data_IF_322154499090
#
_entry.id   IF_322154499090
#
_cell.length_a   1.000
_cell.length_b   1.000
_cell.length_c   1.000
_cell.angle_alpha   90.00
_cell.angle_beta   90.00
_cell.angle_gamma   90.00
#
_symmetry.space_group_name_H-M   'P 1'
#
loop_
_entity.id
_entity.type
_entity.pdbx_description
1 polymer ?
#
# COMPACT_ATOMS: atom_id res chain seq x y z
N UNK A 1 70.38 26.12 0.60
CA UNK A 1 69.64 25.70 0.06
C UNK A 1 67.99 25.19 0.58
N UNK A 2 67.38 26.28 -0.26
CA UNK A 2 66.04 25.96 0.58
C UNK A 2 65.00 24.95 -0.55
N UNK A 3 64.39 24.05 0.49
CA UNK A 3 63.68 23.07 -0.05
C UNK A 3 62.33 23.81 -0.36
N UNK A 4 61.42 23.82 -1.38
CA UNK A 4 60.15 24.15 -1.00
C UNK A 4 59.40 22.67 -1.76
N UNK A 5 58.92 22.54 -0.55
CA UNK A 5 57.35 21.60 -0.61
C UNK A 5 56.46 22.44 -1.20
N UNK A 6 56.23 21.69 -2.83
CA UNK A 6 54.83 21.73 -3.03
C UNK A 6 53.71 21.07 -2.74
N UNK A 7 53.22 21.10 -2.34
CA UNK A 7 51.91 20.30 -1.60
C UNK A 7 50.71 19.97 -2.95
N UNK A 8 50.46 19.07 -3.50
CA UNK A 8 49.55 18.96 -4.40
C UNK A 8 48.08 18.11 -3.56
N UNK A 9 47.08 19.80 -3.73
CA UNK A 9 45.75 18.95 -3.35
C UNK A 9 44.99 18.67 -4.79
N UNK A 10 44.86 16.52 -4.48
CA UNK A 10 43.94 15.87 -4.86
C UNK A 10 42.35 16.64 -5.05
N UNK A 11 42.10 17.37 -5.71
CA UNK A 11 40.30 17.59 -5.70
C UNK A 11 40.16 15.95 -5.86
N UNK A 12 39.12 15.70 -4.89
CA UNK A 12 38.28 14.47 -5.56
C UNK A 12 36.74 15.23 -5.80
N UNK A 13 36.50 15.28 -7.42
CA UNK A 13 35.11 15.38 -7.84
C UNK A 13 34.48 14.73 -7.38
N UNK A 14 33.44 14.95 -6.22
CA UNK A 14 32.58 13.96 -5.91
C UNK A 14 31.17 13.86 -7.41
N UNK A 15 31.75 13.20 -8.26
CA UNK A 15 30.31 13.14 -9.10
C UNK A 15 29.33 12.66 -8.84
N UNK A 16 28.69 13.42 -9.32
CA UNK A 16 27.27 13.74 -8.69
C UNK A 16 26.57 12.42 -10.31
N UNK A 17 26.38 10.81 -9.34
CA UNK A 17 26.04 10.05 -10.58
C UNK A 17 24.30 10.57 -10.81
N UNK A 18 24.38 10.97 -11.79
CA UNK A 18 23.27 11.28 -12.44
C UNK A 18 22.23 10.39 -12.39
N UNK A 19 20.87 10.37 -12.16
CA UNK A 19 20.45 9.13 -12.26
C UNK A 19 19.19 9.17 -13.61
N UNK A 20 19.71 7.51 -14.01
CA UNK A 20 19.01 7.51 -15.47
C UNK A 20 17.11 8.00 -15.28
N UNK A 21 16.77 8.62 -16.83
CA UNK A 21 15.83 9.05 -17.12
C UNK A 21 14.92 7.94 -16.99
N UNK A 22 13.45 8.36 -16.76
CA UNK A 22 12.45 7.99 -16.27
C UNK A 22 12.09 6.86 -18.01
N UNK A 23 12.06 5.58 -18.24
CA UNK A 23 11.41 4.99 -19.48
C UNK A 23 9.61 5.68 -19.58
N UNK A 24 9.61 5.46 -20.85
CA UNK A 24 8.74 5.97 -21.61
C UNK A 24 7.18 4.92 -21.48
N UNK A 25 6.40 5.62 -20.71
CA UNK A 25 4.93 4.50 -20.44
C UNK A 25 4.92 2.91 -20.43
N UNK A 26 6.35 3.04 -19.23
CA UNK A 26 7.10 1.63 -18.52
C UNK A 26 6.45 2.19 -17.42
N UNK A 27 5.82 0.72 -16.34
CA UNK A 27 5.86 0.39 -15.11
C UNK A 27 6.42 -1.09 -14.91
N UNK A 28 7.52 -1.49 -15.65
CA UNK A 28 7.64 -2.74 -15.67
C UNK A 28 8.87 -2.77 -14.27
N UNK A 29 8.45 -4.15 -13.65
CA UNK A 29 9.45 -4.18 -12.76
C UNK A 29 8.45 -4.39 -10.94
N UNK A 30 10.11 -4.86 -10.55
CA UNK A 30 9.58 -5.15 -9.01
C UNK A 30 9.65 -4.11 -8.41
N UNK A 31 8.95 -3.55 -7.03
CA UNK A 31 8.78 -2.45 -6.42
C UNK A 31 8.45 -2.41 -5.33
N UNK A 32 8.68 -1.66 -4.57
CA UNK A 32 8.52 -2.00 -2.96
C UNK A 32 8.39 0.13 -2.19
N UNK A 33 7.04 -0.46 -1.73
CA UNK A 33 6.88 0.94 -1.52
C UNK A 33 7.85 1.59 -0.06
N UNK A 34 8.04 2.23 0.20
CA UNK A 34 9.36 3.00 1.08
C UNK A 34 8.62 3.52 2.09
N UNK A 35 9.36 2.88 3.42
CA UNK A 35 8.54 3.76 4.52
C UNK A 35 8.68 4.86 4.42
N UNK A 36 7.04 5.29 4.52
CA UNK A 36 7.24 7.06 4.78
C UNK A 36 7.82 7.64 6.53
N UNK A 37 8.60 8.91 6.57
CA UNK A 37 9.32 9.06 7.39
C UNK A 37 8.83 10.09 8.60
N UNK A 38 7.41 10.05 7.95
CA UNK A 38 6.64 10.82 8.92
C UNK A 38 5.24 10.19 9.27
N UNK A 39 5.21 8.81 8.99
CA UNK A 39 3.74 7.86 9.11
C UNK A 39 3.90 7.60 10.73
N UNK A 40 2.91 7.83 11.26
CA UNK A 40 3.00 7.40 13.04
C UNK A 40 3.08 5.83 12.81
N UNK A 41 3.34 4.84 13.79
CA UNK A 41 3.23 3.50 13.73
C UNK A 41 2.07 3.10 13.60
N UNK A 42 1.15 3.57 13.82
CA UNK A 42 -0.16 3.10 13.36
C UNK A 42 -0.77 3.49 12.34
N UNK A 43 -0.21 4.06 11.37
CA UNK A 43 -0.55 4.43 9.76
C UNK A 43 0.05 3.48 8.37
N UNK A 44 1.48 2.55 9.34
CA UNK A 44 2.22 2.58 8.74
C UNK A 44 1.66 1.44 7.41
N UNK A 45 0.82 0.83 8.03
CA UNK A 45 -0.20 -0.23 6.63
C UNK A 45 -1.63 0.46 6.42
N UNK A 46 -1.65 1.77 5.98
CA UNK A 46 -2.69 2.33 5.80
C UNK A 46 -1.91 3.50 4.97
N UNK A 47 -3.67 4.09 4.25
CA UNK A 47 -2.95 5.19 3.31
C UNK A 47 -2.54 6.10 4.04
N UNK A 48 -2.77 6.56 5.58
CA UNK A 48 -2.40 7.89 5.83
C UNK A 48 -2.66 9.04 5.65
N UNK A 49 -2.48 9.90 5.99
CA UNK A 49 -2.88 11.40 5.86
C UNK A 49 -3.88 11.93 6.34
N UNK A 50 -4.43 13.47 5.56
CA UNK A 50 -6.03 13.71 6.61
C UNK A 50 -7.10 12.85 6.27
N UNK A 51 -7.32 11.99 7.67
CA UNK A 51 -8.68 11.23 7.13
C UNK A 51 -9.94 11.94 7.47
N UNK A 52 -10.44 11.73 6.30
CA UNK A 52 -12.33 12.88 6.79
C UNK A 52 -12.52 12.40 8.15
N UNK A 53 -13.79 12.87 8.18
CA UNK A 53 -14.86 12.81 9.21
C UNK A 53 -15.51 11.80 8.55
N UNK A 54 -15.66 10.49 9.20
CA UNK A 54 -16.88 9.34 9.69
C UNK A 54 -18.14 9.99 9.04
N UNK A 55 -18.64 9.16 8.07
CA UNK A 55 -20.59 9.37 7.96
C UNK A 55 -20.82 8.69 9.49
N UNK A 56 -22.26 8.74 9.83
CA UNK A 56 -22.75 7.94 10.68
C UNK A 56 -22.51 6.53 10.54
N UNK A 57 -22.80 5.98 8.97
CA UNK A 57 -22.68 4.70 8.97
C UNK A 57 -21.34 4.09 8.82
N UNK A 58 -20.01 5.00 8.47
CA UNK A 58 -18.72 4.80 8.28
C UNK A 58 -18.02 4.42 9.84
N UNK A 59 -19.01 5.24 10.53
CA UNK A 59 -18.27 5.33 12.42
C UNK A 59 -19.06 4.28 12.83
N UNK A 60 -20.52 3.48 12.67
CA UNK A 60 -20.47 2.20 13.03
C UNK A 60 -20.04 1.27 12.67
N UNK A 61 -19.49 0.90 11.58
CA UNK A 61 -18.92 0.07 11.01
C UNK A 61 -17.46 0.25 11.59
N UNK A 62 -17.07 1.40 11.60
CA UNK A 62 -15.32 1.46 12.66
C UNK A 62 -15.30 0.91 14.15
N UNK A 63 -16.69 1.54 14.72
CA UNK A 63 -16.71 0.92 16.17
C UNK A 63 -16.84 -0.55 16.12
N UNK A 64 -17.31 -0.96 15.34
CA UNK A 64 -17.16 -2.82 15.51
C UNK A 64 -15.51 -3.23 15.02
N UNK A 65 -14.93 -2.97 14.48
CA UNK A 65 -13.75 -3.29 14.19
C UNK A 65 -12.82 -2.97 15.45
N UNK A 66 -12.11 -4.30 15.82
CA UNK A 66 -10.88 -3.74 16.91
C UNK A 66 -9.43 -4.54 16.41
N UNK A 67 -8.93 -3.68 15.85
CA UNK A 67 -7.48 -3.74 15.40
C UNK A 67 -6.83 -4.81 16.43
N UNK A 68 -6.06 -5.35 16.22
CA UNK A 68 -4.96 -5.95 16.81
C UNK A 68 -4.03 -5.13 16.98
N UNK A 69 -3.61 -4.16 16.22
CA UNK A 69 -2.06 -2.95 16.23
C UNK A 69 -2.91 -1.61 16.25
N UNK A 70 -1.67 -0.74 16.72
CA UNK A 70 -2.09 0.82 17.08
C UNK A 70 -2.52 0.99 18.41
N UNK A 71 -3.24 2.24 18.19
CA UNK A 71 -4.28 2.99 19.34
C UNK A 71 -5.18 2.18 20.27
N UNK A 72 -6.24 2.07 19.33
CA UNK A 72 -7.16 1.09 19.04
C UNK A 72 -6.71 -0.61 19.24
N UNK A 73 -5.63 -1.01 19.35
CA UNK A 73 -5.50 -2.68 19.31
C UNK A 73 -6.20 -3.01 21.01
N UNK A 74 -6.99 -4.06 20.84
CA UNK A 74 -7.40 -4.52 21.88
C UNK A 74 -7.40 -6.39 21.58
N UNK A 75 -7.72 -6.77 23.24
CA UNK A 75 -7.60 -8.56 23.04
C UNK A 75 -8.84 -9.16 21.65
N UNK A 76 -8.11 -9.93 21.31
CA UNK A 76 -9.28 -10.64 20.57
C UNK A 76 -9.81 -9.86 19.19
N UNK A 77 -8.80 -8.94 18.69
CA UNK A 77 -8.91 -8.65 17.31
C UNK A 77 -9.95 -9.12 16.12
N UNK A 78 -10.86 -8.47 15.98
CA UNK A 78 -11.39 -8.91 14.29
C UNK A 78 -10.89 -8.67 13.31
N UNK A 79 -9.71 -8.55 12.99
CA UNK A 79 -8.97 -7.83 12.02
C UNK A 79 -9.26 -9.48 10.85
N UNK A 80 -10.09 -9.01 9.76
CA UNK A 80 -10.43 -10.35 8.51
C UNK A 80 -8.86 -10.89 8.68
N UNK A 81 -7.69 -10.57 8.55
CA UNK A 81 -6.59 -10.99 7.80
C UNK A 81 -5.80 -12.14 8.51
N UNK A 82 -6.14 -11.71 10.10
CA UNK A 82 -6.15 -12.89 11.49
C UNK A 82 -6.83 -14.19 11.26
N UNK A 83 -7.58 -14.38 9.73
CA UNK A 83 -8.26 -15.57 9.27
C UNK A 83 -8.07 -15.70 8.32
N UNK A 84 -6.54 -15.57 7.61
CA UNK A 84 -6.45 -15.75 6.39
C UNK A 84 -7.18 -15.04 5.18
N UNK A 85 -8.47 -14.37 5.48
CA UNK A 85 -8.99 -13.35 4.83
C UNK A 85 -8.32 -12.56 3.64
N UNK A 86 -8.47 -12.29 2.55
CA UNK A 86 -7.87 -11.17 1.67
C UNK A 86 -7.96 -10.10 1.95
N UNK A 87 -6.78 -9.40 1.80
CA UNK A 87 -6.25 -8.23 2.29
C UNK A 87 -7.12 -7.35 2.16
N UNK A 88 -7.78 -6.45 1.07
CA UNK A 88 -8.36 -6.40 -0.35
C UNK A 88 -7.54 -4.93 -0.47
N UNK A 89 -7.94 -4.18 -1.60
CA UNK A 89 -7.53 -2.92 -2.00
C UNK A 89 -8.02 -1.72 -0.89
N UNK A 90 -7.22 -0.50 -1.19
CA UNK A 90 -5.63 -0.57 -1.19
C UNK A 90 -4.85 -1.22 0.23
N UNK A 91 -4.94 -1.54 0.63
CA UNK A 91 -4.15 -2.12 1.97
C UNK A 91 -3.06 -2.85 1.50
N UNK A 92 -3.31 -3.78 0.78
CA UNK A 92 -2.39 -4.62 0.05
C UNK A 92 -0.92 -3.96 -0.07
N UNK A 93 -0.83 -2.69 -1.13
CA UNK A 93 -0.11 -1.79 -1.42
C UNK A 93 0.97 -1.03 -0.58
N UNK A 94 0.01 -1.13 1.21
CA UNK A 94 1.14 -0.62 2.32
C UNK A 94 1.76 -1.88 2.69
N UNK A 95 1.49 -2.89 2.60
CA UNK A 95 2.00 -4.13 3.22
C UNK A 95 3.24 -4.35 3.16
N UNK A 96 4.23 -4.49 3.80
CA UNK A 96 5.62 -4.48 3.47
C UNK A 96 6.27 -5.29 2.75
N UNK A 97 5.42 -5.98 1.40
CA UNK A 97 6.10 -6.70 0.24
C UNK A 97 6.59 -6.10 -0.52
N UNK A 98 7.04 -6.55 -1.57
CA UNK A 98 7.03 -6.27 -2.93
C UNK A 98 6.05 -6.53 -3.62
N UNK A 99 5.89 -5.53 -5.18
CA UNK A 99 4.91 -5.94 -5.92
C UNK A 99 5.55 -5.72 -7.20
N UNK A 100 5.12 -6.41 -8.21
CA UNK A 100 5.55 -6.67 -9.43
C UNK A 100 4.75 -5.98 -10.59
N UNK A 101 4.86 -4.78 -11.64
CA UNK A 101 4.00 -4.35 -12.31
C UNK A 101 4.67 -5.06 -14.07
N UNK A 102 3.94 -6.14 -14.90
CA UNK A 102 4.23 -6.67 -15.74
C UNK A 102 2.99 -6.34 -16.78
N UNK A 103 3.85 -5.43 -18.39
CA UNK A 103 2.80 -4.72 -19.00
C UNK A 103 2.50 -5.51 -20.00
N UNK A 104 1.29 -6.13 -20.47
CA UNK A 104 1.11 -6.91 -21.55
C UNK A 104 0.06 -5.93 -22.71
N UNK A 105 -0.50 -6.64 -23.51
CA UNK A 105 -1.08 -5.68 -24.33
C UNK A 105 -1.93 -5.13 -24.21
N UNK A 106 -3.22 -5.03 -23.45
CA UNK A 106 -4.33 -4.64 -23.05
C UNK A 106 -4.83 -4.46 -21.99
N UNK A 107 -3.65 -4.42 -20.82
CA UNK A 107 -3.69 -5.07 -19.65
C UNK A 107 -2.22 -5.09 -18.93
N UNK A 108 -2.12 -4.24 -17.74
CA UNK A 108 -1.45 -4.19 -16.72
C UNK A 108 -1.29 -5.81 -15.91
N UNK A 109 -0.64 -6.02 -15.27
CA UNK A 109 -0.84 -7.26 -14.25
C UNK A 109 -0.10 -6.47 -13.04
N UNK A 110 -0.28 -6.45 -11.77
CA UNK A 110 0.16 -6.37 -10.32
C UNK A 110 0.08 -7.75 -9.61
N UNK A 111 1.15 -7.89 -9.73
CA UNK A 111 1.71 -9.12 -9.03
C UNK A 111 2.32 -8.49 -7.22
N UNK A 112 0.58 -9.24 -6.47
CA UNK A 112 1.53 -8.89 -5.23
C UNK A 112 2.30 -10.31 -4.39
N UNK A 113 3.62 -9.91 -3.81
CA UNK A 113 4.17 -11.41 -2.82
C UNK A 113 3.35 -11.61 -2.16
N UNK A 114 2.26 -10.81 -0.93
CA UNK A 114 1.16 -11.60 0.04
C UNK A 114 0.22 -12.16 -0.97
N UNK A 115 0.33 -13.06 -0.48
CA UNK A 115 -0.74 -14.36 -0.93
C UNK A 115 -1.03 -14.50 -2.68
N UNK A 116 -0.16 -14.32 -3.23
CA UNK A 116 0.43 -14.38 -4.68
C UNK A 116 -1.18 -13.38 -5.50
N UNK A 117 -1.46 -12.54 -4.85
CA UNK A 117 -2.54 -11.40 -5.65
C UNK A 117 -2.21 -11.55 -6.96
N UNK A 118 -3.10 -11.43 -8.11
CA UNK A 118 -2.99 -10.77 -9.12
C UNK A 118 -3.75 -10.27 -9.73
N UNK A 119 -3.94 -8.27 -9.57
CA UNK A 119 -5.10 -7.17 -10.15
C UNK A 119 -4.59 -7.23 -11.20
N UNK A 120 -5.83 -7.31 -12.34
CA UNK A 120 -5.75 -6.86 -13.39
C UNK A 120 -6.48 -5.59 -13.69
N UNK A 121 -5.52 -4.52 -14.53
CA UNK A 121 -5.67 -3.31 -14.98
C UNK A 121 -5.97 -3.27 -16.45
N UNK A 122 -7.37 -2.72 -16.59
CA UNK A 122 -7.91 -2.81 -18.18
C UNK A 122 -7.03 -1.73 -18.69
N UNK A 123 -6.05 -1.93 -19.99
CA UNK A 123 -5.91 -0.66 -20.59
C UNK A 123 -6.25 -0.70 -22.29
N UNK A 124 -7.68 -1.07 -22.05
CA UNK A 124 -8.34 -1.61 -23.47
C UNK A 124 -9.44 -0.43 -24.06
N UNK A 125 -9.63 0.51 -23.13
CA UNK A 125 -10.61 1.73 -23.14
C UNK A 125 -11.42 1.34 -22.23
N UNK A 126 -11.97 0.08 -21.32
CA UNK A 126 -13.22 -0.17 -21.25
C UNK A 126 -13.94 0.87 -19.90
N UNK A 127 -14.83 0.79 -19.86
CA UNK A 127 -15.09 1.35 -18.78
C UNK A 127 -15.43 0.49 -17.45
N UNK A 128 -15.06 1.09 -15.97
CA UNK A 128 -15.89 -0.03 -14.87
C UNK A 128 -17.06 -0.29 -15.03
N UNK A 129 -17.91 -1.57 -14.45
CA UNK A 129 -18.69 -1.86 -14.38
C UNK A 129 -19.16 -1.04 -13.40
N UNK A 130 -20.79 -0.95 -13.87
CA UNK A 130 -21.97 0.25 -13.27
C UNK A 130 -22.42 -0.27 -11.81
N UNK A 131 -22.59 -1.76 -11.55
CA UNK A 131 -23.48 -2.17 -10.63
C UNK A 131 -22.38 -3.50 -10.63
N UNK A 132 -21.38 -3.33 -10.08
CA UNK A 132 -20.34 -4.73 -10.14
C UNK A 132 -20.69 -5.56 -8.71
N UNK A 133 -20.84 -6.70 -9.22
CA UNK A 133 -20.57 -7.64 -7.86
C UNK A 133 -19.09 -7.49 -6.89
N UNK A 134 -19.10 -7.34 -5.45
CA UNK A 134 -18.23 -6.96 -4.65
C UNK A 134 -16.71 -8.09 -5.30
N UNK A 135 -15.78 -7.70 -5.40
CA UNK A 135 -14.20 -8.46 -5.45
C UNK A 135 -13.76 -7.94 -4.18
N UNK A 136 -12.71 -8.58 -3.42
CA UNK A 136 -11.66 -8.27 -2.62
C UNK A 136 -10.74 -7.43 -3.54
N UNK A 137 -10.53 -7.21 -4.52
CA UNK A 137 -9.34 -6.37 -5.32
C UNK A 137 -10.21 -5.41 -6.23
N UNK A 138 -11.42 -5.71 -6.26
CA UNK A 138 -12.25 -4.70 -7.12
C UNK A 138 -12.01 -4.94 -8.81
N UNK A 139 -12.37 -3.84 -9.35
CA UNK A 139 -12.43 -4.22 -11.05
C UNK A 139 -11.42 -2.74 -11.36
N UNK A 140 -10.70 -2.66 -12.12
CA UNK A 140 -9.65 -1.73 -12.53
C UNK A 140 -9.71 -1.50 -13.82
N UNK A 141 -9.44 -0.10 -14.26
CA UNK A 141 -8.94 0.27 -15.94
C UNK A 141 -7.88 1.39 -15.67
N UNK A 142 -6.78 1.38 -16.40
CA UNK A 142 -5.87 1.97 -16.84
C UNK A 142 -5.60 3.04 -17.75
N UNK A 143 -5.03 3.72 -17.61
CA UNK A 143 -4.09 4.76 -18.94
C UNK A 143 -3.01 6.03 -18.61
N UNK A 144 -2.34 5.32 -19.61
CA UNK A 144 -1.27 6.71 -19.57
C UNK A 144 -2.12 8.02 -19.87
N UNK A 145 -1.78 9.11 -18.85
CA UNK A 145 -2.11 10.34 -19.02
C UNK A 145 -1.07 11.03 -19.47
N UNK A 146 0.20 10.89 -19.58
CA UNK A 146 1.29 11.81 -20.37
C UNK A 146 2.59 10.31 -20.39
N UNK A 147 3.62 10.94 -21.03
CA UNK A 147 4.51 9.71 -20.96
C UNK A 147 5.30 8.62 -19.91
N UNK A 148 4.99 9.44 -18.40
CA UNK A 148 5.69 9.12 -17.07
C UNK A 148 4.65 8.61 -16.23
N UNK A 149 3.02 9.26 -16.57
CA UNK A 149 2.43 9.13 -15.51
C UNK A 149 1.32 7.90 -16.43
N UNK A 150 0.62 6.58 -15.17
CA UNK A 150 -0.29 6.08 -15.28
C UNK A 150 -1.02 6.64 -14.23
N UNK A 151 -2.45 6.17 -15.00
CA UNK A 151 -3.77 6.71 -13.79
C UNK A 151 -4.40 5.40 -13.69
N UNK A 152 -4.81 4.48 -12.42
CA UNK A 152 -5.59 3.69 -12.66
C UNK A 152 -6.99 4.28 -11.80
N UNK A 153 -8.36 4.13 -12.54
CA UNK A 153 -9.65 4.26 -11.83
C UNK A 153 -10.16 2.61 -11.48
N UNK A 154 -10.51 2.58 -9.89
CA UNK A 154 -11.07 1.15 -9.96
C UNK A 154 -12.59 1.01 -8.98
N UNK A 155 -13.23 0.57 -8.50
CA UNK A 155 -14.54 0.12 -7.85
C UNK A 155 -14.50 -0.92 -7.63
N UNK A 156 -15.93 -1.53 -6.65
CA UNK A 156 -16.70 -3.06 -6.67
C UNK A 156 -16.15 -3.85 -5.59
N UNK A 157 -14.97 -2.97 -4.72
CA UNK A 157 -14.57 -3.56 -3.37
C UNK A 157 -15.67 -4.62 -2.43
N UNK A 158 -15.15 -4.95 -2.21
CA UNK A 158 -16.17 -6.04 -1.08
C UNK A 158 -15.72 -5.56 0.58
N UNK A 159 -16.47 -5.02 0.74
CA UNK A 159 -16.65 -3.93 2.21
C UNK A 159 -16.18 -4.90 3.72
N UNK A 160 -15.89 -6.57 3.62
CA UNK A 160 -15.59 -6.86 4.68
C UNK A 160 -14.27 -6.83 4.80
N UNK A 161 -13.16 -6.06 3.60
CA UNK A 161 -11.96 -5.25 3.69
C UNK A 161 -11.99 -4.26 4.46
N UNK A 162 -10.49 -3.97 5.28
CA UNK A 162 -9.88 -2.58 5.81
C UNK A 162 -9.50 -1.85 4.95
N UNK A 163 -9.37 -0.59 5.29
CA UNK A 163 -8.30 0.44 4.07
C UNK A 163 -7.26 0.39 4.76
N UNK A 164 -7.10 0.24 5.79
CA UNK A 164 -5.73 -0.21 7.00
C UNK A 164 -5.54 -0.81 7.97
N UNK A 165 -4.19 -1.87 8.70
CA UNK A 165 -4.02 -2.17 9.96
C UNK A 165 -5.41 -1.49 11.40
N UNK A 166 -5.86 -0.39 11.18
CA UNK A 166 -6.11 0.44 12.24
C UNK A 166 -8.07 0.47 12.54
N UNK A 167 -8.41 -0.38 11.19
CA UNK A 167 -9.66 -0.87 11.00
C UNK A 167 -10.79 0.00 10.65
N UNK A 168 -10.01 1.57 9.63
CA UNK A 168 -11.13 2.35 8.76
C UNK A 168 -11.74 1.36 7.87
N UNK A 169 -13.14 1.64 7.94
CA UNK A 169 -14.36 0.94 6.85
C UNK A 169 -13.88 1.54 5.50
N UNK A 170 -14.65 0.52 4.69
CA UNK A 170 -15.09 1.07 3.28
C UNK A 170 -16.37 0.86 3.08
N UNK A 171 -17.39 1.03 1.67
CA UNK A 171 -18.20 0.14 1.59
C UNK A 171 -18.18 -0.30 0.24
N UNK A 172 -19.11 -1.08 -0.55
CA UNK A 172 -19.06 -1.30 -2.01
C UNK A 172 -18.97 -0.25 -2.83
N UNK A 173 -19.58 0.98 -3.04
CA UNK A 173 -19.51 2.24 -3.45
C UNK A 173 -18.17 2.62 -3.50
N UNK A 174 -17.58 2.44 -3.15
CA UNK A 174 -16.04 3.00 -2.55
C UNK A 174 -15.49 2.65 -4.71
N UNK A 175 -14.80 4.11 -4.48
CA UNK A 175 -13.70 4.29 -6.18
C UNK A 175 -12.60 4.56 -5.02
N UNK A 176 -11.70 4.16 -5.95
CA UNK A 176 -9.92 4.47 -6.12
C UNK A 176 -9.46 5.18 -7.27
N UNK A 177 -8.68 6.68 -7.03
CA UNK A 177 -8.20 6.82 -8.04
C UNK A 177 -6.57 6.99 -7.86
N UNK A 178 -5.44 5.98 -8.85
CA UNK A 178 -4.41 5.67 -8.18
C UNK A 178 -3.59 6.63 -9.57
N UNK A 179 -2.66 7.47 -9.17
CA UNK A 179 -1.65 7.67 -9.97
C UNK A 179 -0.29 7.42 -9.69
N UNK A 180 0.61 6.55 -10.30
CA UNK A 180 1.89 6.11 -10.54
C UNK A 180 2.90 7.21 -11.63
N UNK A 181 3.05 8.16 -11.14
CA UNK A 181 4.37 8.85 -11.71
C UNK A 181 5.66 8.52 -11.54
N UNK A 182 6.72 7.66 -12.90
CA UNK A 182 7.35 7.43 -12.68
C UNK A 182 8.71 8.19 -13.32
N UNK A 183 9.39 9.57 -12.41
CA UNK A 183 9.79 10.42 -11.75
C UNK A 183 11.71 9.84 -12.49
N UNK A 184 12.11 8.71 -12.79
CA UNK A 184 13.28 8.21 -13.02
C UNK A 184 13.47 6.94 -13.36
N UNK A 185 14.41 6.31 -13.97
CA UNK A 185 14.62 4.82 -14.09
C UNK A 185 13.67 4.40 -12.66
N UNK A 186 14.42 4.55 -11.51
CA UNK A 186 14.01 3.78 -10.11
C UNK A 186 12.87 3.99 -9.37
N UNK A 187 12.66 5.05 -9.25
CA UNK A 187 11.59 5.83 -8.38
C UNK A 187 9.96 6.12 -9.39
N UNK A 188 9.06 5.86 -8.43
CA UNK A 188 7.73 6.08 -8.70
C UNK A 188 7.31 6.78 -7.74
N UNK A 189 6.46 7.91 -7.55
CA UNK A 189 6.32 9.16 -7.21
C UNK A 189 4.16 7.67 -7.01
N UNK A 190 4.08 8.04 -6.01
CA UNK A 190 2.81 7.14 -5.75
C UNK A 190 1.60 7.86 -4.69
N UNK A 191 0.25 8.16 -5.43
CA UNK A 191 -0.78 8.82 -4.70
C UNK A 191 -1.96 7.99 -5.10
N UNK A 192 -2.64 8.43 -4.00
CA UNK A 192 -4.62 7.41 -4.12
C UNK A 192 -5.16 8.55 -3.16
N UNK A 193 -6.58 8.39 -3.90
CA UNK A 193 -7.45 9.48 -3.61
C UNK A 193 -8.77 8.54 -3.67
N UNK A 194 -9.13 8.30 -2.01
CA UNK A 194 -10.51 7.27 -1.85
C UNK A 194 -11.89 8.04 -1.81
N UNK A 195 -12.92 7.53 -2.65
CA UNK A 195 -13.98 8.78 -2.41
C UNK A 195 -14.49 7.14 -2.67
N UNK A 196 -15.70 7.74 -0.94
CA UNK A 196 -16.81 6.51 -0.81
C UNK A 196 -17.58 7.66 0.49
N UNK A 197 -18.68 8.42 -0.16
CA UNK A 197 -19.56 8.96 0.59
C UNK A 197 -20.32 8.39 1.28
N UNK A 198 -20.50 7.30 1.32
CA UNK A 198 -21.18 6.20 2.14
C UNK A 198 -20.38 6.13 3.41
N UNK A 199 -19.12 6.08 3.77
CA UNK A 199 -18.45 6.07 4.89
C UNK A 199 -17.55 7.21 5.11
N UNK A 200 -17.45 8.35 4.13
CA UNK A 200 -16.57 9.59 4.33
C UNK A 200 -17.56 10.73 3.76
N UNK A 201 -17.18 11.84 4.52
CA UNK A 201 -18.09 13.32 4.52
C UNK A 201 -17.52 14.02 3.29
N UNK A 202 -16.33 13.54 3.22
CA UNK A 202 -15.58 13.89 1.84
C UNK A 202 -14.51 12.81 1.27
N UNK A 203 -13.64 12.95 -0.09
CA UNK A 203 -12.73 12.59 -0.50
C UNK A 203 -11.56 11.77 0.66
N UNK A 204 -10.56 11.55 0.65
CA UNK A 204 -9.65 10.83 1.59
C UNK A 204 -8.73 10.84 0.45
N UNK A 205 -7.66 12.00 0.60
CA UNK A 205 -6.23 12.01 -0.04
C UNK A 205 -5.49 11.21 0.55
N UNK A 206 -4.97 10.09 0.52
CA UNK A 206 -3.73 9.51 1.27
C UNK A 206 -2.38 10.00 1.25
N UNK A 207 -1.67 10.04 2.26
CA UNK A 207 -0.36 10.49 2.22
C UNK A 207 0.47 10.25 1.14
N UNK A 208 1.26 10.61 0.33
CA UNK A 208 1.80 11.01 -1.04
C UNK A 208 3.35 9.38 -0.75
N UNK A 209 3.12 8.62 -1.49
CA UNK A 209 4.61 7.76 -0.89
C UNK A 209 4.97 7.51 -2.84
N UNK A 210 6.42 6.71 -2.05
CA UNK A 210 7.51 6.66 -3.20
C UNK A 210 7.56 5.49 -2.71
N UNK A 211 7.57 4.40 -4.72
CA UNK A 211 7.87 2.89 -4.93
C UNK A 211 9.39 3.01 -5.58
N UNK A 212 10.17 2.40 -4.97
CA UNK A 212 11.55 1.68 -5.18
C UNK A 212 12.04 0.81 -6.42
N UNK A 213 12.30 0.52 -7.10
CA UNK A 213 12.76 -0.17 -7.85
C UNK A 213 13.19 -1.22 -7.38
N UNK A 214 13.57 -2.74 -7.44
CA UNK A 214 14.21 -3.85 -7.05
C UNK A 214 14.94 -4.42 -7.84
N UNK A 215 15.47 -3.96 -8.95
CA UNK A 215 16.34 -4.93 -10.32
C UNK A 215 16.41 -6.65 -10.10
N UNK A 216 16.54 -6.94 -8.61
CA UNK A 216 17.08 -8.38 -8.57
C UNK A 216 15.99 -8.79 -7.60
N UNK A 217 15.20 -8.37 -7.28
CA UNK A 217 14.05 -8.95 -6.33
C UNK A 217 13.17 -9.84 -7.37
N UNK A 218 12.85 -11.03 -5.93
CA UNK A 218 11.97 -12.04 -7.16
C UNK A 218 10.44 -11.61 -6.26
N UNK A 219 9.45 -11.80 -6.55
CA UNK A 219 8.23 -12.76 -6.15
C UNK A 219 8.25 -13.79 -5.80
N UNK A 220 8.08 -13.75 -4.21
CA UNK A 220 8.08 -15.32 -3.13
C UNK A 220 6.98 -15.27 -3.09
N UNK A 221 6.94 -16.77 -2.93
CA UNK A 221 5.56 -17.23 -1.96
C UNK A 221 5.19 -17.06 -0.98
N UNK A 222 4.65 -16.09 -0.67
CA UNK A 222 3.96 -15.38 0.90
C UNK A 222 2.31 -15.99 1.07
N UNK A 223 2.13 -17.35 1.26
CA UNK A 223 0.70 -17.67 1.70
C UNK A 223 0.25 -17.19 3.08
N UNK A 224 -0.89 -16.27 3.20
CA UNK A 224 -1.51 -16.90 4.28
C UNK A 224 -1.85 -18.30 4.84
N UNK A 225 -1.62 -19.09 5.45
CA UNK A 225 -2.09 -20.40 6.63
C UNK A 225 -3.15 -20.28 7.58
N UNK A 226 -4.35 -20.77 7.23
CA UNK A 226 -5.24 -20.02 8.32
C UNK A 226 -4.75 -20.77 9.58
N UNK A 227 -4.25 -22.14 9.34
CA UNK A 227 -4.38 -22.93 11.08
C UNK A 227 -2.93 -22.38 11.51
N UNK A 228 -1.90 -21.98 10.92
CA UNK A 228 -0.83 -21.78 11.63
C UNK A 228 -0.84 -19.83 12.26
N UNK A 229 -1.50 -19.75 11.35
CA UNK A 229 -2.17 -18.02 11.81
C UNK A 229 -3.00 -18.08 13.08
N UNK A 230 -3.71 -18.65 13.16
CA UNK A 230 -4.58 -19.20 14.52
C UNK A 230 -3.71 -19.69 15.77
N UNK A 231 -2.60 -21.16 15.46
CA UNK A 231 -1.66 -21.32 15.93
C UNK A 231 -0.69 -20.02 16.57
N UNK A 232 -0.34 -19.24 15.73
CA UNK A 232 -0.04 -18.09 16.40
C UNK A 232 -0.68 -17.37 17.04
N UNK A 233 -1.91 -16.96 17.06
CA UNK A 233 -2.94 -16.23 17.47
C UNK A 233 -2.71 -16.66 18.59
N UNK A 234 -3.24 -17.57 19.48
CA UNK A 234 -3.06 -18.51 20.60
C UNK A 234 -2.12 -18.62 21.31
N UNK A 235 -0.94 -18.63 20.26
CA UNK A 235 0.65 -19.10 21.25
C UNK A 235 1.06 -17.56 21.74
N UNK A 236 0.92 -16.93 20.81
CA UNK A 236 1.79 -15.49 20.91
C UNK A 236 1.02 -13.86 21.30
N UNK A 237 -0.08 -13.84 20.34
CA UNK A 237 -0.88 -12.64 20.13
C UNK A 237 -1.74 -12.30 21.74
N UNK A 238 -2.25 -13.37 22.08
CA UNK A 238 -3.66 -13.45 23.11
C UNK A 238 -2.72 -13.44 24.75
N UNK A 239 -1.61 -14.16 24.42
CA UNK A 239 -0.71 -13.74 26.17
C UNK A 239 0.21 -12.76 25.41
N UNK A 240 0.41 -12.33 24.68
CA UNK A 240 1.30 -10.49 24.48
C UNK A 240 0.36 -9.65 24.76
N UNK A 241 -1.07 -9.70 24.22
CA UNK A 241 -2.24 -8.58 24.67
C UNK A 241 -2.38 -8.61 26.00
N UNK A 242 -2.24 -9.74 26.37
CA UNK A 242 -2.47 -9.38 27.91
C UNK A 242 -1.91 -9.15 29.53
N UNK A 243 -0.06 -9.11 28.67
CA UNK A 243 0.73 -8.81 30.16
C UNK A 243 0.98 -7.27 29.08
N UNK A 244 0.63 -6.49 27.85
CA UNK A 244 0.62 -5.21 27.94
C UNK A 244 -0.30 -4.18 28.74
N UNK A 245 -1.08 -5.25 29.54
CA UNK A 245 -2.01 -4.58 30.45
C UNK A 245 -1.57 -4.25 31.84
N UNK A 246 -0.45 -4.48 32.23
CA UNK A 246 0.30 -4.57 33.49
C UNK A 246 1.19 -4.23 33.83
N UNK A 247 1.97 -2.94 33.21
CA UNK A 247 3.19 -2.11 33.80
C UNK A 247 3.01 -2.18 35.27
N UNK A 248 3.81 -2.72 35.71
CA UNK A 248 4.00 -3.12 37.75
C UNK A 248 3.77 -1.30 37.69
N UNK A 249 2.80 -0.71 39.36
CA UNK A 249 2.97 0.04 39.80
C UNK A 249 4.27 0.22 40.59
N UNK A 250 4.91 0.93 40.76
CA UNK A 250 5.69 1.21 41.92
C UNK A 250 5.85 2.21 42.58
#
# INVERSE_FOLDING_TARGET
MRIYCVVLVLWMSAGASAQAPAPKRDLSGVWALQPAREVSEDDKQSPGGDIPPLTAWGKARYDLQKPGYGKRAAPGGNDPILQCDPMGFPRILYFPTPFEFAQISNRVLQMFERDHVVREIWTDGRALPSDPDPLWYGYSTGKWVDDTTFVIESTGYDDRTWLGATGFPHSETMRLEERYQRVDHDTINFTLTITDPQAYTKPWIALPRVLKLRPRAEIRQGYCVASEEQAFTKRIREPGALNTGKAPKN
#
